data_IF_969191111589
#
_entry.id   IF_969191111589
#
_cell.length_a   1.000
_cell.length_b   1.000
_cell.length_c   1.000
_cell.angle_alpha   90.00
_cell.angle_beta   90.00
_cell.angle_gamma   90.00
#
_symmetry.space_group_name_H-M   'P 1'
#
loop_
_entity.id
_entity.type
_entity.pdbx_description
1 polymer ?
#
# COMPACT_ATOMS: atom_id res chain seq x y z
N UNK A 1 27.19 -23.08 0.95
CA UNK A 1 28.68 -22.58 0.50
C UNK A 1 28.61 -21.49 1.22
N UNK A 2 30.17 -21.49 1.93
CA UNK A 2 30.44 -20.19 2.97
C UNK A 2 31.36 -19.45 2.30
N UNK A 3 31.17 -17.85 2.38
CA UNK A 3 31.84 -17.16 2.10
C UNK A 3 32.48 -16.53 3.08
N UNK A 4 33.95 -15.73 3.59
CA UNK A 4 33.94 -14.81 4.70
C UNK A 4 33.65 -13.72 4.18
N UNK A 5 33.11 -12.41 4.87
CA UNK A 5 32.94 -11.00 4.61
C UNK A 5 33.45 -10.72 5.93
N UNK A 6 33.67 -9.57 5.92
CA UNK A 6 34.07 -8.42 7.12
C UNK A 6 33.08 -7.66 7.41
N UNK A 7 32.80 -7.59 8.70
CA UNK A 7 31.30 -6.59 8.83
C UNK A 7 32.05 -5.26 9.39
N UNK A 8 31.31 -4.27 8.83
CA UNK A 8 32.32 -2.79 9.04
C UNK A 8 31.02 -1.56 8.69
N UNK A 9 30.52 -1.22 10.38
CA UNK A 9 29.66 0.09 9.97
C UNK A 9 28.30 -0.08 9.50
N UNK A 10 27.56 -1.75 9.97
CA UNK A 10 26.48 -1.39 9.44
C UNK A 10 26.80 -2.73 7.05
N UNK A 11 27.90 -3.10 7.28
CA UNK A 11 27.86 -3.72 5.92
C UNK A 11 28.84 -4.65 6.48
N UNK A 12 28.33 -5.78 5.19
CA UNK A 12 29.15 -7.28 4.94
C UNK A 12 29.80 -6.84 3.61
N UNK A 13 31.20 -6.86 3.91
CA UNK A 13 32.13 -6.83 2.57
C UNK A 13 32.80 -7.95 2.22
N UNK A 14 33.05 -8.86 1.46
CA UNK A 14 33.39 -9.95 0.68
C UNK A 14 34.57 -9.92 1.00
N UNK A 15 35.88 -11.06 1.48
CA UNK A 15 36.87 -10.56 1.22
C UNK A 15 37.28 -10.81 -0.11
N UNK A 16 36.67 -12.14 -0.92
CA UNK A 16 37.05 -12.26 -2.39
C UNK A 16 35.61 -11.63 -3.12
N UNK A 17 36.15 -11.36 -4.21
CA UNK A 17 35.03 -11.02 -5.19
C UNK A 17 33.66 -12.33 -5.49
N UNK A 18 32.97 -11.92 -4.64
CA UNK A 18 31.81 -12.98 -5.61
C UNK A 18 30.68 -11.87 -5.69
N UNK A 19 29.85 -12.79 -7.20
CA UNK A 19 29.08 -11.96 -7.86
C UNK A 19 27.79 -13.00 -7.86
N UNK A 20 26.94 -12.49 -7.31
CA UNK A 20 25.95 -12.79 -7.04
C UNK A 20 24.59 -12.73 -8.31
N UNK A 21 23.56 -14.11 -8.22
CA UNK A 21 22.84 -14.46 -9.43
C UNK A 21 21.82 -13.27 -9.40
N UNK A 22 21.28 -12.74 -8.54
CA UNK A 22 20.46 -11.77 -8.25
C UNK A 22 20.64 -10.43 -7.21
N UNK A 23 20.00 -9.73 -7.49
CA UNK A 23 20.33 -8.30 -6.86
C UNK A 23 19.89 -8.13 -5.11
N UNK A 24 18.97 -8.80 -4.62
CA UNK A 24 19.08 -9.13 -3.49
C UNK A 24 18.72 -10.49 -2.78
N UNK A 25 19.59 -11.22 -1.80
CA UNK A 25 19.40 -12.59 -1.44
C UNK A 25 19.02 -12.59 0.16
N UNK A 26 18.72 -13.33 0.97
CA UNK A 26 18.64 -13.51 2.70
C UNK A 26 19.87 -14.17 2.88
N UNK A 27 20.62 -13.30 3.86
CA UNK A 27 21.98 -14.05 4.16
C UNK A 27 21.60 -14.37 5.71
N UNK A 28 22.38 -15.80 6.06
CA UNK A 28 22.38 -15.80 7.82
C UNK A 28 24.22 -15.67 7.96
N UNK A 29 24.15 -14.58 8.71
CA UNK A 29 25.24 -14.29 9.13
C UNK A 29 25.77 -14.91 11.09
N UNK A 30 27.00 -15.72 10.99
CA UNK A 30 27.53 -16.48 12.16
C UNK A 30 28.43 -15.45 13.12
N UNK A 31 28.05 -14.70 14.24
CA UNK A 31 28.91 -14.02 14.73
C UNK A 31 28.75 -14.42 16.20
N UNK A 32 29.78 -14.29 17.19
CA UNK A 32 29.71 -14.31 18.65
C UNK A 32 28.70 -13.09 19.01
N UNK A 33 28.01 -13.54 20.33
CA UNK A 33 27.24 -12.79 20.93
C UNK A 33 27.29 -11.54 21.54
N UNK A 34 29.14 -11.69 21.66
CA UNK A 34 29.56 -10.49 22.68
C UNK A 34 30.04 -9.41 21.28
N UNK A 35 29.55 -9.20 20.05
CA UNK A 35 29.90 -8.72 18.66
C UNK A 35 28.63 -8.20 18.51
N UNK A 36 27.48 -8.26 18.98
CA UNK A 36 26.26 -8.15 18.79
C UNK A 36 25.44 -7.46 19.71
N UNK A 37 25.38 -5.98 19.84
CA UNK A 37 24.89 -5.15 20.70
C UNK A 37 23.49 -5.57 20.32
N UNK A 38 22.67 -5.94 20.71
CA UNK A 38 21.09 -5.98 20.44
C UNK A 38 20.72 -5.11 21.10
N UNK A 39 20.46 -3.96 19.89
CA UNK A 39 19.30 -2.77 19.90
C UNK A 39 18.03 -3.87 20.41
N UNK A 40 17.57 -3.70 21.74
CA UNK A 40 16.46 -4.19 22.26
C UNK A 40 15.07 -3.55 21.91
N UNK A 41 15.52 -2.92 20.66
CA UNK A 41 14.53 -1.98 19.77
C UNK A 41 14.36 -2.41 18.49
N UNK A 42 14.00 -4.07 18.76
CA UNK A 42 12.68 -4.50 18.20
C UNK A 42 12.06 -3.98 19.61
N UNK A 43 11.47 -2.51 19.52
CA UNK A 43 10.46 -1.96 20.06
C UNK A 43 9.33 -2.83 19.50
N UNK A 44 7.99 -3.64 20.08
CA UNK A 44 7.02 -3.99 19.43
C UNK A 44 6.71 -2.48 18.85
N UNK A 45 6.48 -1.92 17.44
CA UNK A 45 6.15 -0.93 16.96
C UNK A 45 5.30 -0.23 17.78
N UNK A 46 5.33 1.06 18.64
CA UNK A 46 4.50 1.54 19.89
C UNK A 46 3.52 1.33 19.13
N UNK A 47 2.24 0.38 20.17
CA UNK A 47 1.38 0.33 19.66
C UNK A 47 0.65 1.13 19.48
N UNK A 48 0.32 1.61 18.81
CA UNK A 48 -0.48 2.62 18.21
C UNK A 48 -1.93 2.90 18.09
N UNK A 49 -2.20 2.31 19.56
CA UNK A 49 -3.34 1.98 20.34
C UNK A 49 -4.22 3.77 19.97
N UNK A 50 -4.98 3.53 19.16
CA UNK A 50 -6.01 4.58 18.45
C UNK A 50 -6.66 4.80 19.79
N UNK A 51 -7.36 5.76 20.13
CA UNK A 51 -8.12 5.74 21.31
C UNK A 51 -9.56 5.38 20.87
N UNK A 52 -10.29 4.99 21.91
CA UNK A 52 -11.13 3.88 21.69
C UNK A 52 -12.57 4.67 21.01
N UNK A 53 -12.74 5.95 20.99
CA UNK A 53 -13.21 6.88 20.21
C UNK A 53 -13.02 7.19 18.78
N UNK A 54 -11.76 6.89 18.59
CA UNK A 54 -11.35 6.75 17.41
C UNK A 54 -11.87 5.09 16.88
N UNK A 55 -11.43 4.17 17.42
CA UNK A 55 -11.94 2.94 17.00
C UNK A 55 -13.19 2.68 16.73
N UNK A 56 -14.08 3.53 17.61
CA UNK A 56 -15.55 3.35 17.70
C UNK A 56 -16.26 4.24 15.88
N UNK A 57 -15.78 4.80 15.91
CA UNK A 57 -16.06 5.74 14.66
C UNK A 57 -15.69 4.96 13.65
N UNK A 58 -14.45 4.27 13.57
CA UNK A 58 -14.01 3.42 12.31
C UNK A 58 -14.83 2.64 12.53
N UNK A 59 -15.39 1.71 13.42
CA UNK A 59 -16.29 0.38 12.98
C UNK A 59 -17.61 0.68 12.75
N UNK A 60 -18.27 2.54 13.03
CA UNK A 60 -18.99 2.59 12.46
C UNK A 60 -19.13 3.33 11.13
N UNK A 61 -17.70 3.65 10.59
CA UNK A 61 -17.78 3.85 9.24
C UNK A 61 -17.71 3.22 8.43
N UNK A 62 -16.87 1.77 9.11
CA UNK A 62 -16.65 0.48 7.96
C UNK A 62 -18.24 -0.14 7.73
N UNK A 63 -19.22 0.24 8.99
CA UNK A 63 -20.77 -0.81 8.73
C UNK A 63 -21.19 -0.16 7.50
N UNK A 64 -21.03 1.47 7.66
CA UNK A 64 -22.44 1.80 6.72
C UNK A 64 -21.50 2.25 5.50
N UNK A 65 -19.85 1.31 5.11
CA UNK A 65 -19.54 1.03 3.74
C UNK A 65 -19.54 0.04 3.26
N UNK A 66 -20.39 -0.72 4.12
CA UNK A 66 -20.71 -2.63 3.61
C UNK A 66 -22.11 -2.30 3.03
N UNK A 67 -22.74 -1.73 3.86
CA UNK A 67 -24.04 -0.94 3.71
C UNK A 67 -24.18 -0.97 1.88
N UNK A 68 -23.63 0.25 1.91
CA UNK A 68 -23.28 1.17 0.32
C UNK A 68 -22.95 -0.15 -0.54
N UNK A 69 -21.70 -0.65 -0.32
CA UNK A 69 -21.25 -1.48 -1.11
C UNK A 69 -22.24 -2.88 -1.68
N UNK A 70 -23.24 -3.15 -0.74
CA UNK A 70 -23.96 -4.37 -0.86
C UNK A 70 -25.34 -4.04 -0.89
N UNK A 71 -25.53 -2.58 -0.86
CA UNK A 71 -26.86 -2.17 -1.64
C UNK A 71 -27.20 -2.33 -2.84
N UNK A 72 -28.53 -2.26 -3.13
CA UNK A 72 -29.03 -2.08 -5.06
C UNK A 72 -28.47 -0.78 -5.27
N UNK A 73 -28.47 -0.72 -6.67
CA UNK A 73 -28.57 0.85 -7.19
C UNK A 73 -29.72 1.20 -7.01
N UNK A 74 -29.98 2.83 -6.32
CA UNK A 74 -31.43 3.78 -6.50
C UNK A 74 -31.95 3.42 -7.85
N UNK A 75 -33.22 3.79 -7.82
CA UNK A 75 -34.01 3.47 -9.28
C UNK A 75 -33.65 4.99 -9.60
N UNK A 76 -33.93 4.99 -11.50
CA UNK A 76 -33.45 5.81 -11.70
C UNK A 76 -34.22 7.27 -11.37
N UNK A 77 -35.80 7.19 -11.26
CA UNK A 77 -36.54 8.19 -10.55
C UNK A 77 -36.28 8.62 -9.15
N UNK A 78 -34.98 7.95 -8.17
CA UNK A 78 -34.92 9.07 -7.40
C UNK A 78 -33.14 9.67 -7.73
N UNK A 79 -32.68 9.27 -8.85
CA UNK A 79 -31.39 10.04 -8.79
C UNK A 79 -31.80 11.65 -9.02
N UNK A 80 -31.14 12.30 -8.66
CA UNK A 80 -31.01 13.74 -8.63
C UNK A 80 -31.34 14.13 -10.02
N UNK A 81 -31.58 15.63 -10.60
CA UNK A 81 -31.76 15.57 -12.13
C UNK A 81 -30.43 16.50 -12.17
N UNK A 82 -30.00 16.14 -13.46
CA UNK A 82 -28.74 16.60 -14.39
C UNK A 82 -28.65 18.26 -14.52
N UNK A 83 -27.44 18.79 -13.76
CA UNK A 83 -27.03 20.25 -13.65
C UNK A 83 -26.57 20.58 -15.43
N UNK A 84 -27.11 21.44 -15.66
CA UNK A 84 -27.03 22.46 -16.92
C UNK A 84 -25.31 21.85 -17.54
N UNK A 85 -24.36 21.98 -16.89
CA UNK A 85 -22.82 21.99 -16.70
C UNK A 85 -22.73 20.16 -16.92
N UNK A 86 -23.66 19.21 -16.17
CA UNK A 86 -23.58 18.04 -16.84
C UNK A 86 -24.09 17.72 -17.76
N UNK A 87 -25.05 18.22 -18.27
CA UNK A 87 -25.63 17.53 -19.62
C UNK A 87 -24.56 18.66 -20.60
N UNK A 88 -24.12 19.45 -20.35
CA UNK A 88 -22.84 20.12 -21.74
C UNK A 88 -22.12 19.08 -22.02
N UNK A 89 -21.42 18.49 -20.63
CA UNK A 89 -20.40 17.46 -20.70
C UNK A 89 -21.06 15.90 -20.88
N UNK A 90 -22.20 15.65 -21.12
CA UNK A 90 -22.39 14.48 -21.66
C UNK A 90 -22.58 14.64 -23.09
N UNK A 91 -23.03 15.87 -23.96
CA UNK A 91 -23.24 16.36 -25.08
C UNK A 91 -22.08 16.43 -26.17
N UNK A 92 -20.56 16.83 -25.11
CA UNK A 92 -19.42 17.42 -25.13
C UNK A 92 -19.00 15.73 -25.89
N UNK A 93 -19.15 14.87 -25.01
CA UNK A 93 -18.73 13.28 -24.62
C UNK A 93 -18.95 12.61 -25.83
N UNK A 94 -20.63 12.70 -26.02
CA UNK A 94 -21.26 12.18 -27.43
C UNK A 94 -20.61 12.48 -28.52
N UNK A 95 -20.33 14.13 -28.80
CA UNK A 95 -20.16 14.66 -30.29
C UNK A 95 -18.15 14.02 -30.24
N UNK A 96 -17.65 13.90 -29.33
CA UNK A 96 -16.15 12.95 -29.39
C UNK A 96 -16.09 11.54 -29.90
N UNK A 97 -17.12 10.90 -29.22
CA UNK A 97 -17.39 9.69 -29.44
C UNK A 97 -17.69 9.20 -30.89
N UNK A 98 -18.98 10.51 -31.49
CA UNK A 98 -19.14 10.07 -32.84
C UNK A 98 -17.77 10.45 -33.92
N UNK A 99 -17.17 11.84 -33.50
CA UNK A 99 -16.18 12.06 -34.37
C UNK A 99 -15.32 10.86 -34.50
N UNK A 100 -14.62 10.10 -33.42
CA UNK A 100 -13.91 8.94 -33.16
C UNK A 100 -14.37 7.94 -33.89
N UNK A 101 -15.99 7.29 -34.16
CA UNK A 101 -15.99 6.10 -34.70
C UNK A 101 -16.17 6.66 -36.21
N UNK A 102 -16.26 7.94 -36.81
CA UNK A 102 -15.55 8.30 -38.49
C UNK A 102 -14.50 8.06 -38.47
N UNK A 103 -13.60 7.88 -37.58
CA UNK A 103 -12.29 7.70 -38.20
C UNK A 103 -12.40 5.94 -37.91
#
# INVERSE_FOLDING_TARGET
MQVEAIYHQGRLEFILPVKLRSGRIPLVVQVPDEAVIKDTYYQPQPTYQLPPEVLALALVMEEKLDQIRNAPPPNDADLPSLTAKQLERIEAFSLRDEIRSWH
#
